data_IF_765497117777
#
_entry.id   IF_765497117777
#
_cell.length_a   1.000
_cell.length_b   1.000
_cell.length_c   1.000
_cell.angle_alpha   90.00
_cell.angle_beta   90.00
_cell.angle_gamma   90.00
#
_symmetry.space_group_name_H-M   'P 1'
#
loop_
_entity.id
_entity.type
_entity.pdbx_description
1 polymer ?
#
# COMPACT_ATOMS: atom_id res chain seq x y z
N UNK A 1 -63.74 -25.40 26.90
CA UNK A 1 -63.00 -26.20 25.63
C UNK A 1 -61.69 -26.16 25.16
N UNK A 2 -60.28 -26.97 25.08
CA UNK A 2 -59.10 -26.63 24.74
C UNK A 2 -59.36 -27.60 22.99
N UNK A 3 -58.30 -27.27 22.27
CA UNK A 3 -57.59 -28.32 22.60
C UNK A 3 -56.27 -27.95 22.15
N UNK A 4 -54.84 -28.04 22.99
CA UNK A 4 -54.13 -28.57 22.87
C UNK A 4 -53.19 -29.17 21.86
N UNK A 5 -52.31 -27.95 20.89
CA UNK A 5 -50.96 -28.60 20.00
C UNK A 5 -49.77 -28.36 20.68
N UNK A 6 -48.64 -29.62 20.33
CA UNK A 6 -47.49 -29.79 21.20
C UNK A 6 -46.54 -28.55 20.82
N UNK A 7 -45.53 -28.32 20.96
CA UNK A 7 -44.38 -27.83 20.08
C UNK A 7 -43.33 -29.12 19.16
N UNK A 8 -42.75 -29.04 18.24
CA UNK A 8 -41.74 -28.86 17.44
C UNK A 8 -40.74 -28.34 18.04
N UNK A 9 -39.66 -29.13 18.51
CA UNK A 9 -38.52 -28.72 18.88
C UNK A 9 -37.62 -29.36 17.35
N UNK A 10 -36.79 -27.89 17.34
CA UNK A 10 -36.00 -28.12 15.36
C UNK A 10 -34.55 -26.89 16.80
N UNK A 11 -34.02 -28.16 17.32
CA UNK A 11 -32.48 -27.25 17.82
C UNK A 11 -31.84 -27.20 16.26
N UNK A 12 -31.55 -25.54 15.79
CA UNK A 12 -29.96 -24.97 15.55
C UNK A 12 -30.18 -24.02 15.51
N UNK A 13 -29.32 -23.46 16.51
CA UNK A 13 -29.21 -22.23 16.56
C UNK A 13 -27.52 -22.48 16.99
N UNK A 14 -26.62 -22.44 15.79
CA UNK A 14 -25.25 -22.90 16.08
C UNK A 14 -24.48 -21.47 15.88
N UNK A 15 -23.72 -21.26 16.91
CA UNK A 15 -23.36 -19.61 16.85
C UNK A 15 -22.04 -19.47 15.79
N UNK A 16 -22.52 -18.64 14.70
CA UNK A 16 -21.22 -18.68 13.38
C UNK A 16 -20.65 -18.19 13.79
N UNK A 17 -19.54 -18.65 14.75
CA UNK A 17 -18.25 -17.85 14.48
C UNK A 17 -17.11 -18.67 13.64
N UNK A 18 -17.08 -18.12 12.07
CA UNK A 18 -15.71 -18.35 11.74
C UNK A 18 -16.44 -18.22 10.33
N UNK A 19 -15.70 -16.11 9.88
CA UNK A 19 -15.51 -15.69 8.41
C UNK A 19 -14.35 -15.16 8.71
N UNK A 20 -13.62 -15.52 9.21
CA UNK A 20 -11.99 -15.72 8.51
C UNK A 20 -11.73 -17.21 7.69
N UNK A 21 -11.32 -16.52 6.20
CA UNK A 21 -11.37 -17.08 5.32
C UNK A 21 -10.10 -17.99 5.73
N UNK A 22 -9.71 -19.37 5.34
CA UNK A 22 -8.15 -19.87 5.54
C UNK A 22 -7.50 -19.05 4.07
N UNK A 23 -6.43 -18.88 4.55
CA UNK A 23 -5.69 -18.39 3.36
C UNK A 23 -4.62 -19.60 2.50
N UNK A 24 -5.16 -20.85 3.17
CA UNK A 24 -4.55 -22.05 2.78
C UNK A 24 -4.47 -22.27 0.94
N UNK A 25 -4.27 -21.93 0.35
CA UNK A 25 -4.19 -22.55 -1.15
C UNK A 25 -3.10 -21.89 -1.83
N UNK A 26 -1.67 -21.53 -1.60
CA UNK A 26 -0.40 -20.45 -1.70
C UNK A 26 0.73 -21.32 -2.45
N UNK A 27 0.22 -22.56 -3.95
CA UNK A 27 1.15 -23.25 -4.22
C UNK A 27 1.68 -22.60 -5.42
N UNK A 28 0.92 -21.42 -6.40
CA UNK A 28 0.83 -21.31 -6.91
C UNK A 28 1.28 -19.80 -7.46
N UNK A 29 1.56 -18.41 -6.75
CA UNK A 29 0.98 -17.40 -6.30
C UNK A 29 1.84 -16.57 -7.19
N UNK A 30 3.08 -16.82 -7.60
CA UNK A 30 4.00 -16.27 -8.86
C UNK A 30 3.77 -15.52 -10.07
N UNK A 31 2.28 -15.59 -10.24
CA UNK A 31 2.00 -15.86 -11.61
C UNK A 31 1.20 -14.57 -11.90
N UNK A 32 0.92 -13.81 -10.85
CA UNK A 32 0.03 -12.92 -11.01
C UNK A 32 0.68 -11.10 -11.48
N UNK A 33 0.00 -10.59 -12.08
CA UNK A 33 0.56 -9.49 -12.76
C UNK A 33 0.52 -8.48 -11.55
N UNK A 34 1.69 -7.32 -11.87
CA UNK A 34 1.58 -6.22 -10.53
C UNK A 34 1.41 -4.96 -11.46
N UNK A 35 0.31 -4.27 -11.08
CA UNK A 35 -0.29 -3.00 -11.38
C UNK A 35 0.71 -1.54 -10.79
N UNK A 36 1.02 -0.45 -11.68
CA UNK A 36 2.00 0.54 -11.07
C UNK A 36 0.43 1.51 -11.59
N UNK A 37 1.18 2.72 -10.50
CA UNK A 37 -0.03 4.17 -10.93
C UNK A 37 1.66 5.23 -10.87
N UNK A 38 1.51 5.85 -11.72
CA UNK A 38 2.12 7.03 -11.78
C UNK A 38 1.66 8.09 -12.32
N UNK A 39 2.26 8.77 -11.45
CA UNK A 39 1.69 10.33 -12.12
C UNK A 39 2.20 11.02 -13.34
N UNK A 40 1.35 11.51 -14.27
CA UNK A 40 1.70 12.16 -15.69
C UNK A 40 2.00 13.52 -14.72
N UNK A 41 3.02 13.95 -15.70
CA UNK A 41 3.60 15.32 -16.14
C UNK A 41 2.82 16.17 -17.50
N UNK A 42 1.21 16.21 -17.45
CA UNK A 42 0.53 16.87 -18.51
C UNK A 42 0.03 18.43 -17.83
N UNK A 43 0.20 19.24 -18.89
CA UNK A 43 0.40 20.47 -18.66
C UNK A 43 -1.64 21.04 -18.67
N UNK A 44 -2.36 19.91 -18.92
CA UNK A 44 -3.67 20.18 -18.86
C UNK A 44 -4.67 20.11 -17.57
N UNK A 45 -4.05 19.13 -16.65
CA UNK A 45 -4.85 18.15 -15.94
C UNK A 45 -3.87 17.33 -15.41
N UNK A 46 -4.08 16.97 -13.97
CA UNK A 46 -3.95 16.01 -13.14
C UNK A 46 -3.71 14.78 -13.38
N UNK A 47 -3.21 13.66 -13.84
CA UNK A 47 -3.84 12.42 -14.17
C UNK A 47 -2.48 11.27 -14.06
N UNK A 48 -3.36 10.57 -13.96
CA UNK A 48 -1.85 8.97 -13.35
C UNK A 48 -2.29 8.25 -14.33
N UNK A 49 -1.53 7.06 -14.93
CA UNK A 49 -0.94 6.05 -15.62
C UNK A 49 -0.88 5.04 -14.71
N UNK A 50 -1.90 3.46 -15.03
CA UNK A 50 -1.99 2.30 -14.86
C UNK A 50 -1.03 2.11 -15.11
N UNK A 51 -0.09 1.19 -14.95
CA UNK A 51 0.74 0.41 -15.77
C UNK A 51 0.84 -1.15 -15.50
N UNK A 52 0.83 -1.69 -16.34
CA UNK A 52 0.44 -3.66 -15.69
C UNK A 52 2.27 -4.40 -16.18
N UNK A 53 2.59 -4.85 -15.05
CA UNK A 53 3.83 -5.43 -15.51
C UNK A 53 3.37 -7.12 -15.13
N UNK A 54 3.29 -8.03 -16.42
CA UNK A 54 3.25 -9.33 -16.70
C UNK A 54 3.98 -10.26 -15.72
N UNK A 55 3.37 -11.16 -15.01
CA UNK A 55 4.26 -12.49 -14.04
C UNK A 55 4.84 -13.45 -14.76
N UNK A 56 4.41 -13.49 -16.23
CA UNK A 56 5.36 -14.76 -17.04
C UNK A 56 6.48 -14.17 -16.95
N UNK A 57 6.78 -13.12 -17.04
CA UNK A 57 8.32 -12.61 -16.72
C UNK A 57 9.02 -12.98 -15.45
N UNK A 58 8.83 -13.61 -14.81
CA UNK A 58 9.38 -14.06 -13.15
C UNK A 58 10.02 -15.61 -13.51
N UNK A 59 9.18 -16.57 -14.80
CA UNK A 59 9.24 -18.12 -14.69
C UNK A 59 10.41 -18.24 -15.76
N UNK A 60 10.97 -17.32 -16.43
CA UNK A 60 11.98 -17.87 -17.16
C UNK A 60 12.10 -18.17 -18.65
N UNK A 61 11.03 -17.74 -19.08
CA UNK A 61 11.18 -17.41 -20.65
C UNK A 61 11.56 -16.61 -21.16
N UNK A 62 12.24 -16.82 -22.68
CA UNK A 62 12.85 -15.69 -22.93
C UNK A 62 11.87 -14.45 -23.66
N UNK A 63 10.65 -14.43 -23.45
CA UNK A 63 10.00 -13.14 -24.34
C UNK A 63 10.50 -11.82 -23.62
N UNK A 64 10.17 -10.81 -23.86
CA UNK A 64 10.88 -9.52 -23.76
C UNK A 64 9.64 -9.24 -22.92
N UNK A 65 9.62 -9.22 -21.95
CA UNK A 65 8.70 -8.49 -20.61
C UNK A 65 8.23 -6.98 -21.18
N UNK A 66 7.02 -7.33 -21.10
CA UNK A 66 6.12 -5.82 -21.67
C UNK A 66 5.41 -5.04 -20.40
N UNK A 67 5.72 -3.54 -20.39
CA UNK A 67 5.07 -3.17 -19.26
C UNK A 67 4.32 -2.66 -20.32
N UNK A 68 3.03 -2.44 -20.33
CA UNK A 68 1.99 -1.83 -20.57
C UNK A 68 0.87 -0.47 -20.41
N UNK A 69 1.09 0.49 -20.48
CA UNK A 69 0.08 1.39 -20.16
C UNK A 69 -1.52 0.91 -20.27
N UNK A 70 -2.31 0.86 -19.23
CA UNK A 70 -3.18 0.25 -19.43
C UNK A 70 -5.04 0.79 -18.95
N UNK A 71 -4.57 2.01 -18.36
CA UNK A 71 -5.19 3.21 -18.32
C UNK A 71 -4.83 4.36 -17.85
N UNK A 72 -5.61 5.35 -17.48
CA UNK A 72 -5.29 6.46 -17.36
C UNK A 72 -6.70 7.01 -16.37
N UNK A 73 -6.34 7.47 -15.44
CA UNK A 73 -6.80 8.27 -14.04
C UNK A 73 -7.10 9.57 -14.54
N UNK A 74 -7.66 10.24 -14.53
CA UNK A 74 -8.39 11.60 -14.49
C UNK A 74 -8.50 12.14 -13.55
N UNK A 75 -8.08 13.29 -12.77
CA UNK A 75 -8.57 13.60 -11.16
C UNK A 75 -8.58 14.87 -11.57
N UNK A 76 -9.01 15.33 -12.83
CA UNK A 76 -9.49 16.73 -13.08
C UNK A 76 -8.76 17.74 -13.21
N UNK A 77 -8.59 18.46 -12.17
CA UNK A 77 -7.46 19.76 -11.78
C UNK A 77 -6.29 20.12 -11.34
N UNK A 78 -6.42 19.47 -9.90
CA UNK A 78 -5.38 19.20 -9.12
C UNK A 78 -4.01 18.29 -9.12
N UNK A 79 -2.75 17.92 -8.56
CA UNK A 79 -2.29 16.97 -8.41
C UNK A 79 -2.39 16.38 -6.78
N UNK A 80 -1.64 15.38 -5.99
CA UNK A 80 -1.61 15.27 -4.78
C UNK A 80 -2.78 14.29 -4.39
N UNK A 81 -3.31 13.54 -5.26
CA UNK A 81 -4.18 12.27 -4.48
C UNK A 81 -2.76 10.82 -4.44
N UNK A 82 -3.14 10.18 -3.49
CA UNK A 82 -2.52 9.25 -2.75
C UNK A 82 -3.10 7.95 -3.61
N UNK A 83 -2.58 6.87 -3.45
CA UNK A 83 -3.00 5.65 -4.47
C UNK A 83 -3.00 4.31 -2.91
N UNK A 84 -4.22 3.51 -2.96
CA UNK A 84 -3.54 1.93 -2.30
C UNK A 84 -4.71 1.00 -3.11
N UNK A 85 -4.95 0.20 -3.31
CA UNK A 85 -5.30 -1.40 -3.42
C UNK A 85 -6.34 -1.25 -2.12
N UNK A 86 -7.32 -1.63 -2.56
CA UNK A 86 -8.53 -2.28 -1.75
C UNK A 86 -8.79 -3.63 -2.31
N UNK A 87 -9.62 -4.16 -1.51
CA UNK A 87 -9.78 -5.60 -1.53
C UNK A 87 -11.16 -6.02 -1.05
N UNK A 88 -11.86 -6.57 -1.46
CA UNK A 88 -13.37 -7.75 -0.67
C UNK A 88 -13.19 -8.77 -1.46
N UNK A 89 -14.96 -9.67 -0.97
CA UNK A 89 -15.10 -10.49 -1.74
C UNK A 89 -15.61 -10.14 -2.97
N UNK A 90 -16.16 -9.28 -3.29
CA UNK A 90 -16.44 -8.77 -4.88
C UNK A 90 -15.32 -8.08 -5.55
N UNK A 91 -14.32 -8.42 -5.28
CA UNK A 91 -13.02 -7.88 -6.23
C UNK A 91 -11.94 -7.26 -5.45
N UNK A 92 -11.12 -6.51 -6.17
CA UNK A 92 -9.82 -5.70 -5.91
C UNK A 92 -9.32 -4.67 -6.80
N UNK A 93 -9.35 -3.20 -6.10
CA UNK A 93 -9.20 -2.35 -7.17
C UNK A 93 -8.05 -1.34 -6.32
N UNK A 94 -7.89 -0.77 -7.39
CA UNK A 94 -6.97 0.77 -7.16
C UNK A 94 -7.69 1.61 -6.30
N UNK A 95 -7.55 2.21 -5.57
CA UNK A 95 -8.07 3.26 -4.87
C UNK A 95 -7.79 4.50 -4.92
N UNK A 96 -7.51 5.69 -5.46
CA UNK A 96 -7.26 7.02 -5.40
C UNK A 96 -7.51 7.65 -4.87
N UNK A 97 -7.43 8.80 -3.91
CA UNK A 97 -8.25 9.53 -2.90
C UNK A 97 -7.46 11.14 -2.88
N UNK A 98 -7.74 12.20 -2.77
CA UNK A 98 -7.32 13.26 -2.25
C UNK A 98 -7.57 14.25 -3.77
N UNK A 99 -6.01 15.01 -3.68
CA UNK A 99 -6.31 15.68 -5.13
C UNK A 99 -6.08 17.60 -5.30
N UNK A 100 -6.70 17.95 -3.58
CA UNK A 100 -6.79 19.39 -4.24
C UNK A 100 -7.96 19.88 -3.63
N UNK A 101 -8.53 20.80 -3.50
CA UNK A 101 -9.80 21.31 -3.32
C UNK A 101 -11.29 20.51 -3.64
N UNK A 102 -10.94 19.82 -4.79
CA UNK A 102 -12.13 19.10 -5.44
C UNK A 102 -11.73 17.82 -4.80
N UNK A 103 -11.02 17.52 -3.64
CA UNK A 103 -11.06 16.31 -3.47
C UNK A 103 -12.24 15.03 -3.52
N UNK A 104 -11.93 14.15 -4.34
CA UNK A 104 -12.39 12.79 -4.79
C UNK A 104 -11.80 11.32 -4.91
N UNK A 105 -12.41 10.54 -4.97
CA UNK A 105 -12.09 9.09 -4.86
C UNK A 105 -12.19 8.79 -6.41
N UNK A 106 -11.14 8.22 -6.85
CA UNK A 106 -11.59 7.45 -8.31
C UNK A 106 -10.89 5.73 -7.76
N UNK A 107 -11.67 5.03 -8.07
CA UNK A 107 -11.53 3.72 -8.60
C UNK A 107 -11.55 3.35 -9.59
N UNK A 108 -10.18 2.16 -9.82
CA UNK A 108 -9.86 1.65 -10.87
C UNK A 108 -9.93 0.29 -10.63
N UNK A 109 -10.71 -0.64 -11.34
CA UNK A 109 -11.38 -2.07 -11.76
C UNK A 109 -10.07 -2.59 -12.31
N UNK A 110 -9.25 -3.21 -11.86
CA UNK A 110 -8.16 -3.78 -13.54
C UNK A 110 -8.88 -5.32 -14.11
N UNK A 111 -9.39 -5.66 -13.73
CA UNK A 111 -10.54 -6.99 -13.95
C UNK A 111 -11.05 -6.01 -15.37
N UNK A 112 -11.93 -5.70 -14.89
CA UNK A 112 -13.12 -4.84 -15.84
C UNK A 112 -12.39 -3.81 -16.45
N UNK A 113 -11.28 -3.18 -16.20
CA UNK A 113 -10.75 -2.41 -17.07
C UNK A 113 -11.37 -0.58 -16.78
N UNK A 114 -11.99 -0.74 -15.91
CA UNK A 114 -13.10 0.70 -15.66
C UNK A 114 -13.02 1.43 -14.35
N UNK A 115 -13.21 2.51 -14.75
CA UNK A 115 -13.42 3.30 -13.21
C UNK A 115 -14.42 4.16 -13.38
N UNK A 116 -14.50 4.23 -12.12
CA UNK A 116 -15.29 4.54 -11.46
C UNK A 116 -15.21 5.94 -10.62
N UNK A 117 -15.84 6.88 -10.79
CA UNK A 117 -16.41 7.88 -9.33
C UNK A 117 -16.52 7.56 -8.34
N UNK A 118 -16.01 7.46 -7.14
CA UNK A 118 -16.41 7.19 -5.70
C UNK A 118 -16.58 8.61 -5.01
N UNK A 119 -17.11 8.65 -4.01
CA UNK A 119 -17.80 8.79 -2.88
C UNK A 119 -16.69 10.47 -2.46
N UNK A 120 -16.76 11.59 -2.15
CA UNK A 120 -16.69 12.85 -1.67
C UNK A 120 -15.70 12.41 -0.44
N UNK A 121 -14.70 12.99 -0.36
CA UNK A 121 -14.43 13.00 1.08
C UNK A 121 -15.09 14.02 2.02
N UNK A 122 -15.13 14.20 3.16
CA UNK A 122 -15.98 14.79 4.34
C UNK A 122 -14.79 16.39 4.22
N UNK A 123 -13.70 16.41 4.00
CA UNK A 123 -13.19 17.41 3.56
C UNK A 123 -12.05 17.11 3.26
N UNK A 124 -11.55 17.78 1.88
CA UNK A 124 -10.20 17.85 1.12
C UNK A 124 -9.07 17.81 1.71
N UNK A 125 -8.18 16.71 1.66
CA UNK A 125 -7.03 16.15 1.87
C UNK A 125 -5.77 16.33 0.49
N UNK A 126 -4.82 16.73 0.81
CA UNK A 126 -3.44 16.61 0.15
C UNK A 126 -2.82 15.30 0.61
N UNK A 127 -2.79 14.60 -0.18
CA UNK A 127 -1.44 13.65 -0.21
C UNK A 127 -1.91 12.84 1.05
N UNK A 128 -2.90 12.20 0.95
CA UNK A 128 -3.03 11.42 2.34
C UNK A 128 -2.92 10.37 2.57
N UNK A 129 -2.29 9.86 3.63
CA UNK A 129 -1.54 8.75 3.62
C UNK A 129 -2.96 7.78 3.70
N UNK A 130 -3.11 6.62 2.75
CA UNK A 130 -4.10 5.49 2.49
C UNK A 130 -3.92 4.19 3.07
N UNK A 131 -3.98 3.64 3.57
CA UNK A 131 -4.39 2.12 4.69
C UNK A 131 -5.52 1.57 4.10
N UNK A 132 -4.78 0.35 3.33
CA UNK A 132 -6.33 -0.84 3.32
C UNK A 132 -5.64 -2.00 4.37
N UNK A 133 -7.33 -2.21 4.86
CA UNK A 133 -7.08 -3.53 5.93
C UNK A 133 -8.46 -4.03 5.95
N UNK A 134 -8.96 -5.41 5.41
CA UNK A 134 -9.78 -6.12 5.38
C UNK A 134 -10.68 -5.29 4.11
N UNK A 135 -11.95 -5.07 4.35
CA UNK A 135 -12.55 -4.51 3.21
C UNK A 135 -12.59 -3.14 3.31
N UNK A 136 -12.03 -2.65 3.92
CA UNK A 136 -11.94 -0.54 4.60
C UNK A 136 -10.87 -0.30 3.71
N UNK A 137 -10.89 1.10 3.54
CA UNK A 137 -9.59 1.99 3.16
C UNK A 137 -9.64 3.35 3.71
N UNK A 138 -8.53 3.07 4.80
CA UNK A 138 -8.29 4.44 5.73
C UNK A 138 -7.85 5.73 4.92
N UNK A 139 -8.08 7.14 5.45
CA UNK A 139 -7.56 8.13 4.95
C UNK A 139 -7.09 8.89 6.15
N UNK A 140 -5.98 9.20 6.22
CA UNK A 140 -5.48 10.09 7.38
C UNK A 140 -4.95 11.24 6.74
N UNK A 141 -5.20 12.19 7.29
CA UNK A 141 -4.45 13.62 6.37
C UNK A 141 -2.53 13.98 7.12
N UNK A 142 -1.97 13.55 5.74
CA UNK A 142 -0.40 13.64 6.23
C UNK A 142 0.30 14.96 6.89
N UNK A 143 -0.44 16.01 6.49
CA UNK A 143 -0.33 17.11 7.19
C UNK A 143 -1.14 18.10 7.42
N UNK A 144 -1.83 18.10 8.51
CA UNK A 144 -3.04 18.49 9.06
C UNK A 144 -2.96 20.13 9.15
N UNK A 145 -3.85 20.69 8.83
CA UNK A 145 -4.15 22.12 9.03
C UNK A 145 -5.44 22.88 9.78
N UNK A 146 -5.41 23.81 10.80
CA UNK A 146 -6.21 24.48 11.83
C UNK A 146 -7.41 25.09 11.04
N UNK A 147 -6.25 26.09 9.59
CA UNK A 147 -7.25 26.95 8.61
C UNK A 147 -7.52 26.17 7.84
N UNK A 148 -8.82 26.66 7.27
CA UNK A 148 -9.59 25.87 6.18
C UNK A 148 -8.80 26.08 4.87
N UNK A 149 -9.62 25.42 3.64
CA UNK A 149 -9.24 25.18 2.62
C UNK A 149 -8.72 23.70 2.26
N UNK A 150 -8.08 23.08 2.84
CA UNK A 150 -7.02 21.97 2.53
C UNK A 150 -6.81 20.97 4.13
N UNK A 151 -6.76 20.05 3.99
CA UNK A 151 -6.41 19.50 5.72
C UNK A 151 -6.94 19.43 6.68
N UNK A 152 -8.19 20.38 7.08
CA UNK A 152 -8.67 20.12 7.80
C UNK A 152 -9.77 18.78 8.75
N UNK A 153 -10.25 19.26 10.21
CA UNK A 153 -11.01 18.37 10.45
C UNK A 153 -12.38 17.96 9.37
N UNK A 154 -12.67 16.39 9.18
CA UNK A 154 -11.70 15.12 10.14
C UNK A 154 -10.61 14.87 9.65
N UNK A 155 -9.68 14.91 10.28
CA UNK A 155 -8.52 14.51 9.57
C UNK A 155 -8.41 12.77 9.52
N UNK A 156 -8.95 12.23 10.16
CA UNK A 156 -9.08 10.29 9.84
C UNK A 156 -11.07 9.81 9.32
N UNK A 157 -10.75 9.33 8.57
CA UNK A 157 -12.07 8.68 7.73
C UNK A 157 -11.73 7.53 7.06
N UNK A 158 -12.91 5.96 6.69
CA UNK A 158 -12.89 5.39 6.30
C UNK A 158 -14.14 5.09 5.27
N UNK A 159 -13.43 4.54 4.62
CA UNK A 159 -14.18 4.06 3.15
C UNK A 159 -14.49 2.62 3.00
N UNK A 160 -15.86 2.08 3.34
CA UNK A 160 -15.74 0.37 2.86
C UNK A 160 -16.05 0.09 1.89
N UNK A 161 -16.14 -1.46 1.50
CA UNK A 161 -16.13 -2.24 -0.09
C UNK A 161 -16.52 -3.15 -0.10
N UNK A 162 -17.06 -3.68 1.91
CA UNK A 162 -17.76 -4.73 2.05
C UNK A 162 -18.69 -5.17 1.40
N UNK A 163 -19.32 -4.34 1.05
CA UNK A 163 -20.61 -4.56 -0.27
C UNK A 163 -20.51 -4.47 -1.57
N UNK A 164 -18.92 -4.22 -2.13
CA UNK A 164 -18.28 -4.04 -3.96
C UNK A 164 -18.11 -1.90 -3.79
N UNK A 165 -17.70 -1.87 -4.94
CA UNK A 165 -17.65 -0.59 -5.16
C UNK A 165 -18.49 0.92 -4.58
N UNK A 166 -18.37 1.26 -4.04
CA UNK A 166 -19.04 2.81 -3.09
C UNK A 166 -18.86 3.16 -4.46
N UNK A 167 -19.54 3.32 -5.34
CA UNK A 167 -20.24 4.37 -6.28
C UNK A 167 -21.72 4.37 -6.88
N UNK A 168 -22.06 5.39 -7.15
CA UNK A 168 -23.55 5.79 -7.60
C UNK A 168 -23.26 4.94 -8.95
N UNK A 169 -22.67 4.92 -9.65
CA UNK A 169 -22.61 4.23 -10.98
C UNK A 169 -23.13 3.01 -10.91
N UNK A 170 -22.50 2.37 -9.52
CA UNK A 170 -22.55 0.75 -9.12
C UNK A 170 -24.15 0.82 -8.23
N UNK A 171 -24.61 2.03 -7.87
CA UNK A 171 -26.10 1.57 -7.16
C UNK A 171 -25.78 1.78 -5.36
N UNK A 172 -24.53 2.36 -5.50
CA UNK A 172 -23.55 2.42 -4.21
C UNK A 172 -23.75 3.07 -3.75
N UNK A 173 -24.27 4.24 -2.56
CA UNK A 173 -23.87 5.43 -1.87
C UNK A 173 -23.27 5.48 -0.59
N UNK A 174 -22.18 4.50 -0.66
CA UNK A 174 -21.51 4.69 0.72
C UNK A 174 -20.66 5.99 0.97
N UNK A 175 -20.44 6.73 1.98
CA UNK A 175 -19.84 8.02 2.39
C UNK A 175 -18.69 7.47 3.20
N UNK A 176 -17.98 8.49 2.82
CA UNK A 176 -16.47 8.21 3.67
C UNK A 176 -17.03 8.64 5.41
N UNK A 177 -16.51 7.96 6.39
CA UNK A 177 -17.18 7.68 8.06
C UNK A 177 -15.83 8.35 8.72
N UNK A 178 -16.66 9.49 9.34
CA UNK A 178 -15.02 10.00 10.22
C UNK A 178 -14.75 9.09 11.46
N UNK A 179 -13.60 9.29 11.52
CA UNK A 179 -12.73 8.11 13.08
C UNK A 179 -12.49 9.32 14.04
N UNK A 180 -11.51 8.90 15.19
CA UNK A 180 -11.28 9.86 16.32
C UNK A 180 -9.98 10.05 15.53
N UNK A 181 -9.75 11.10 15.71
CA UNK A 181 -7.94 11.43 15.11
C UNK A 181 -7.24 10.89 15.58
N UNK A 182 -6.11 10.63 15.07
CA UNK A 182 -5.05 10.46 15.54
C UNK A 182 -4.01 11.46 16.82
N UNK A 183 -3.75 10.27 17.57
CA UNK A 183 -3.14 11.21 18.67
C UNK A 183 -2.38 12.24 18.27
N UNK A 184 -1.39 12.25 17.20
CA UNK A 184 0.17 13.19 16.62
C UNK A 184 0.26 13.37 15.14
N UNK A 185 0.67 14.64 14.85
CA UNK A 185 1.30 14.45 13.49
C UNK A 185 2.21 14.98 13.36
N UNK A 186 3.45 15.50 12.17
CA UNK A 186 3.14 14.39 11.25
C UNK A 186 4.05 13.10 11.65
N UNK A 187 3.10 11.19 11.04
CA UNK A 187 3.46 10.45 11.49
C UNK A 187 4.60 10.29 10.16
N UNK A 188 5.89 9.58 10.38
CA UNK A 188 6.83 8.97 9.47
C UNK A 188 6.79 7.50 9.24
N UNK A 189 5.91 6.70 9.61
CA UNK A 189 5.77 5.19 9.57
C UNK A 189 4.62 4.62 10.34
N UNK A 190 4.11 3.61 9.42
CA UNK A 190 3.18 3.28 9.83
C UNK A 190 2.76 1.49 9.48
N UNK A 191 2.13 0.66 9.98
CA UNK A 191 1.83 -0.71 9.58
C UNK A 191 0.38 -1.15 10.34
N UNK A 192 0.15 -2.06 9.44
CA UNK A 192 -1.02 -3.28 9.80
C UNK A 192 -0.95 -4.14 10.29
N UNK A 193 -1.55 -4.92 11.33
CA UNK A 193 -1.68 -6.02 12.50
C UNK A 193 -2.75 -6.41 12.97
N UNK A 194 -3.45 -7.21 12.52
CA UNK A 194 -4.37 -8.01 13.10
C UNK A 194 -5.72 -7.29 12.92
N UNK A 195 -5.87 -6.58 14.08
CA UNK A 195 -7.15 -5.27 13.70
C UNK A 195 -6.50 -4.28 14.36
N UNK A 196 -5.94 -4.12 14.11
CA UNK A 196 -4.65 -2.79 14.88
C UNK A 196 -3.81 -2.16 13.72
N UNK A 197 -4.60 -0.24 13.54
CA UNK A 197 -3.08 0.01 12.28
C UNK A 197 -2.39 0.79 13.35
N UNK A 198 -1.34 0.34 13.20
CA UNK A 198 0.06 1.30 13.92
C UNK A 198 0.67 2.43 13.16
N UNK A 199 1.04 3.60 14.04
CA UNK A 199 1.39 5.05 13.53
C UNK A 199 2.38 5.18 14.50
N UNK A 200 3.73 6.08 14.24
CA UNK A 200 4.83 6.72 14.81
C UNK A 200 4.97 7.57 13.72
N UNK A 201 4.97 8.44 15.26
CA UNK A 201 5.38 9.89 14.93
C UNK A 201 7.04 10.54 14.47
N UNK A 202 7.44 10.96 13.70
CA UNK A 202 8.49 11.60 13.40
C UNK A 202 9.61 11.70 14.59
N UNK A 203 11.20 11.11 14.39
CA UNK A 203 11.42 10.52 15.31
C UNK A 203 11.30 12.53 16.66
N UNK A 204 11.73 13.32 16.37
CA UNK A 204 11.93 14.51 16.62
C UNK A 204 10.61 15.20 17.16
N UNK A 205 9.04 14.60 17.01
CA UNK A 205 8.25 15.58 17.58
C UNK A 205 7.85 14.61 18.93
N UNK A 206 7.80 13.07 18.70
CA UNK A 206 7.05 12.54 20.27
C UNK A 206 8.10 10.96 19.86
N UNK A 207 8.10 10.28 21.04
CA UNK A 207 8.37 8.79 21.29
C UNK A 207 7.28 8.13 21.48
N UNK A 208 7.06 6.75 20.70
CA UNK A 208 6.10 5.59 20.86
C UNK A 208 5.17 5.44 19.75
N UNK A 209 4.91 4.52 19.51
CA UNK A 209 3.57 3.31 18.85
C UNK A 209 2.84 3.58 19.29
N UNK A 210 1.71 3.92 18.23
CA UNK A 210 -0.22 3.91 18.84
C UNK A 210 -0.64 3.08 17.88
N UNK A 211 -1.49 2.45 18.50
CA UNK A 211 -2.37 1.30 17.50
C UNK A 211 -3.81 2.05 17.79
N UNK A 212 -4.53 1.99 16.13
CA UNK A 212 -5.93 2.17 16.59
C UNK A 212 -6.18 0.94 16.23
N UNK A 213 -7.70 0.80 17.08
CA UNK A 213 -8.50 -0.35 17.40
C UNK A 213 -9.42 -0.32 16.27
N UNK A 214 -9.33 -1.15 14.86
CA UNK A 214 -10.22 -0.95 13.89
C UNK A 214 -11.98 -0.95 15.00
N UNK A 215 -11.85 -1.89 15.67
CA UNK A 215 -13.27 -2.49 15.78
C UNK A 215 -13.83 -1.31 16.91
N UNK A 216 -13.22 -1.19 17.93
CA UNK A 216 -13.35 -0.59 19.27
C UNK A 216 -13.38 1.06 18.54
N UNK A 217 -11.98 1.02 17.39
CA UNK A 217 -12.32 2.85 17.44
C UNK A 217 -11.72 4.06 18.26
N UNK A 218 -10.49 3.30 18.50
CA UNK A 218 -9.70 3.82 19.54
C UNK A 218 -8.19 3.52 19.38
N UNK A 219 -8.00 5.03 19.70
CA UNK A 219 -6.15 4.77 19.81
C UNK A 219 -5.94 5.05 20.86
N UNK A 220 -4.35 4.06 20.98
CA UNK A 220 -3.69 3.71 22.42
C UNK A 220 -2.46 3.53 22.19
N UNK A 221 -1.49 4.09 22.94
CA UNK A 221 -0.35 4.06 23.15
C UNK A 221 0.69 2.13 23.37
N UNK A 222 0.78 1.56 22.52
CA UNK A 222 1.44 0.55 22.57
C UNK A 222 2.48 -0.16 22.80
N UNK A 223 3.51 0.92 22.08
CA UNK A 223 5.06 0.66 22.71
C UNK A 223 5.77 2.21 22.61
N UNK A 224 6.54 1.87 23.58
CA UNK A 224 7.20 2.85 24.12
C UNK A 224 8.52 3.93 22.96
N UNK A 225 8.89 2.75 22.29
CA UNK A 225 9.85 3.83 20.96
C UNK A 225 9.14 3.69 19.74
N UNK A 226 9.61 4.51 18.82
CA UNK A 226 9.09 4.16 17.32
C UNK A 226 9.56 3.19 17.24
N UNK A 227 8.73 3.06 15.61
CA UNK A 227 8.43 2.01 14.66
C UNK A 227 9.97 1.87 13.90
N UNK A 228 10.82 1.05 14.19
CA UNK A 228 12.41 0.93 13.16
C UNK A 228 12.20 1.36 11.79
N UNK A 229 11.31 1.70 11.27
CA UNK A 229 11.15 2.13 9.76
C UNK A 229 10.90 3.49 9.21
N UNK A 230 10.85 3.62 7.79
CA UNK A 230 9.95 5.16 6.95
C UNK A 230 9.23 4.17 6.20
N UNK A 231 7.95 5.06 6.56
CA UNK A 231 6.67 4.61 5.55
C UNK A 231 5.52 3.34 5.44
N UNK A 232 5.11 2.55 4.76
CA UNK A 232 4.82 1.45 4.95
C UNK A 232 5.29 0.25 5.40
N UNK A 233 5.01 -0.55 6.37
CA UNK A 233 5.44 -2.39 6.28
C UNK A 233 4.83 -2.59 5.64
N UNK A 234 5.05 -3.56 5.08
CA UNK A 234 4.12 -4.55 3.71
C UNK A 234 4.25 -5.84 4.47
N UNK A 235 3.11 -6.39 4.57
CA UNK A 235 2.47 -7.67 5.20
C UNK A 235 3.29 -9.23 4.06
N UNK A 236 3.73 -9.55 4.54
CA UNK A 236 4.87 -11.12 4.15
C UNK A 236 4.33 -12.21 4.60
N UNK A 237 2.76 -12.16 4.94
CA UNK A 237 2.69 -13.75 5.32
C UNK A 237 2.53 -13.52 7.59
N UNK A 238 1.52 -13.70 7.72
CA UNK A 238 1.82 -14.57 9.43
C UNK A 238 2.05 -13.18 10.01
N UNK A 239 3.24 -12.91 10.98
CA UNK A 239 3.57 -11.70 11.46
C UNK A 239 4.76 -11.00 10.81
N UNK A 240 4.86 -11.87 9.80
CA UNK A 240 6.38 -11.07 9.14
C UNK A 240 6.10 -9.77 8.03
N UNK A 241 6.73 -8.88 7.80
CA UNK A 241 6.77 -7.36 7.30
C UNK A 241 8.07 -6.82 6.38
N UNK A 242 7.89 -6.60 5.67
CA UNK A 242 8.96 -5.69 4.79
C UNK A 242 8.91 -4.15 4.69
N UNK A 243 10.01 -3.76 5.43
CA UNK A 243 10.09 -2.39 5.32
C UNK A 243 11.38 -1.34 5.33
N UNK A 244 11.44 -0.25 4.99
CA UNK A 244 12.48 0.24 4.87
C UNK A 244 13.21 0.85 6.39
N UNK A 245 14.12 0.37 6.73
CA UNK A 245 14.55 0.65 8.43
C UNK A 245 15.19 1.96 7.83
N UNK A 246 15.04 2.64 9.20
CA UNK A 246 15.59 3.34 9.28
C UNK A 246 17.56 3.83 9.08
N UNK A 247 18.32 4.38 8.88
CA UNK A 247 19.75 4.07 7.90
C UNK A 247 20.56 5.59 9.22
N UNK A 248 20.84 5.31 10.66
CA UNK A 248 21.77 6.26 11.08
C UNK A 248 23.22 6.65 10.62
N UNK A 249 23.35 6.11 9.14
CA UNK A 249 24.76 6.54 8.35
C UNK A 249 24.42 7.67 7.59
N UNK A 250 24.75 8.39 7.38
CA UNK A 250 25.07 9.31 5.89
C UNK A 250 25.21 8.58 4.21
N UNK A 251 25.20 7.20 4.63
CA UNK A 251 25.40 6.63 3.30
C UNK A 251 24.32 6.13 2.61
N UNK A 252 23.77 6.73 1.71
CA UNK A 252 22.42 6.37 0.80
C UNK A 252 21.93 5.28 0.28
N UNK A 253 22.71 3.79 1.15
CA UNK A 253 22.07 3.03 0.70
C UNK A 253 20.70 1.98 1.85
N UNK A 254 19.69 2.53 2.01
CA UNK A 254 18.45 2.09 2.49
C UNK A 254 17.97 0.42 2.17
N UNK A 255 18.43 -0.64 1.99
CA UNK A 255 18.45 -1.73 1.69
C UNK A 255 17.39 -2.03 2.92
N UNK A 256 15.96 -3.12 2.00
CA UNK A 256 14.79 -3.48 2.74
C UNK A 256 15.22 -4.50 3.59
N UNK A 257 14.29 -4.37 5.06
CA UNK A 257 14.59 -5.11 5.75
C UNK A 257 13.39 -6.34 6.27
N UNK A 258 13.72 -7.19 6.87
CA UNK A 258 11.81 -8.07 7.67
C UNK A 258 12.07 -7.79 8.80
N UNK A 259 10.72 -7.30 9.23
CA UNK A 259 10.67 -7.41 10.45
C UNK A 259 9.50 -8.33 11.33
N UNK A 260 9.73 -8.86 11.77
CA UNK A 260 8.68 -10.03 12.77
C UNK A 260 7.82 -9.09 13.65
N UNK A 261 6.83 -8.36 13.80
CA UNK A 261 5.61 -7.45 14.19
C UNK A 261 4.54 -8.66 15.18
N UNK A 262 4.43 -8.43 16.56
CA UNK A 262 3.30 -8.93 16.90
C UNK A 262 2.73 -8.18 17.73
N UNK A 263 1.48 -8.57 18.12
CA UNK A 263 0.74 -7.63 19.53
C UNK A 263 0.19 -8.57 20.28
N UNK A 264 0.38 -8.48 22.00
CA UNK A 264 -0.26 -9.31 22.84
C UNK A 264 -0.83 -8.36 23.90
N UNK A 265 -2.40 -9.00 23.82
CA UNK A 265 -3.29 -8.73 24.18
C UNK A 265 -3.53 -9.54 25.43
N UNK A 266 -2.36 -9.27 26.61
CA UNK A 266 -2.42 -9.89 27.90
C UNK A 266 -2.65 -9.36 29.25
N UNK A 267 -3.36 -8.04 29.12
CA UNK A 267 -3.61 -7.05 30.21
C UNK A 267 -4.27 -6.14 29.10
N UNK A 268 -4.56 -4.92 29.89
CA UNK A 268 -5.93 -3.53 29.86
C UNK A 268 -5.32 -2.85 28.90
N UNK A 269 -4.18 -3.53 28.10
CA UNK A 269 -3.09 -2.33 27.42
C UNK A 269 -2.57 -3.35 26.46
N UNK A 270 -2.69 -3.61 24.74
CA UNK A 270 -1.95 -4.35 24.18
C UNK A 270 -0.38 -3.74 24.17
N UNK A 271 0.36 -4.69 23.84
CA UNK A 271 1.69 -4.53 23.76
C UNK A 271 2.60 -4.97 22.63
N UNK A 272 3.16 -3.72 21.96
CA UNK A 272 4.18 -4.26 20.70
C UNK A 272 5.23 -5.31 20.67
N UNK A 273 5.65 -6.35 20.48
CA UNK A 273 6.81 -6.79 20.20
C UNK A 273 7.94 -6.20 18.69
N UNK A 274 8.45 -6.42 18.44
CA UNK A 274 9.87 -5.90 16.96
C UNK A 274 10.74 -6.73 16.97
N UNK A 275 11.01 -7.99 16.05
CA UNK A 275 12.44 -8.25 15.97
C UNK A 275 12.53 -7.91 14.60
N UNK A 276 14.07 -7.32 14.55
CA UNK A 276 14.58 -7.01 13.12
C UNK A 276 15.24 -8.50 12.66
N UNK A 277 14.99 -8.69 11.22
CA UNK A 277 15.91 -9.50 10.59
C UNK A 277 16.69 -8.54 9.38
N UNK A 278 17.92 -8.55 9.26
CA UNK A 278 18.38 -8.44 8.21
C UNK A 278 18.49 -9.00 6.71
N UNK A 279 17.99 -7.88 5.60
CA UNK A 279 18.21 -8.99 4.37
C UNK A 279 19.46 -8.22 3.87
N UNK A 280 20.47 -9.49 3.23
CA UNK A 280 21.67 -8.23 2.69
C UNK A 280 21.14 -8.60 1.41
N UNK A 281 20.71 -7.33 0.73
CA UNK A 281 20.34 -6.79 -0.31
C UNK A 281 21.11 -6.05 -1.22
N UNK A 282 21.58 -6.29 -2.55
CA UNK A 282 22.00 -5.33 -3.16
C UNK A 282 21.45 -3.97 -3.46
N UNK A 283 21.04 -3.23 -2.86
CA UNK A 283 20.66 -1.94 -3.02
C UNK A 283 21.45 -0.83 -3.25
N UNK A 284 21.37 -0.33 -4.39
CA UNK A 284 21.94 1.01 -4.97
C UNK A 284 21.05 2.16 -4.17
N UNK A 285 21.73 3.85 -4.01
CA UNK A 285 21.25 5.09 -4.00
C UNK A 285 20.04 5.31 -4.43
N UNK A 286 18.60 5.06 -4.08
CA UNK A 286 17.67 5.84 -4.38
C UNK A 286 16.87 6.06 -3.00
N UNK A 287 16.12 7.03 -2.88
CA UNK A 287 14.74 7.86 -1.81
C UNK A 287 14.08 6.50 -1.70
N UNK A 288 13.41 6.12 -0.57
CA UNK A 288 12.84 4.91 -0.17
C UNK A 288 12.12 4.17 -1.28
N UNK A 289 12.51 2.96 -1.53
CA UNK A 289 11.44 2.14 -2.24
C UNK A 289 10.18 1.72 -2.15
N UNK A 290 9.57 1.53 -3.05
CA UNK A 290 7.87 0.90 -2.87
C UNK A 290 8.15 -0.59 -2.83
N UNK A 291 7.36 -1.55 -1.90
CA UNK A 291 7.51 -2.50 -1.34
C UNK A 291 5.71 -3.11 -1.96
N UNK A 292 5.82 -3.94 -2.82
CA UNK A 292 4.54 -4.63 -3.27
C UNK A 292 4.87 -6.32 -2.14
N UNK A 293 3.53 -6.86 -1.29
CA UNK A 293 3.34 -8.27 -1.40
C UNK A 293 2.88 -8.94 -2.59
N UNK A 294 4.19 -10.17 -2.87
CA UNK A 294 3.92 -10.75 -3.76
C UNK A 294 3.07 -12.37 -3.56
N UNK A 295 2.53 -12.22 -2.57
CA UNK A 295 2.23 -13.90 -0.96
C UNK A 295 3.27 -14.00 -0.67
N UNK A 296 2.90 -15.24 0.13
CA UNK A 296 3.96 -15.53 1.87
C UNK A 296 4.91 -15.48 1.24
N UNK A 297 5.66 -14.82 1.76
CA UNK A 297 7.18 -14.54 2.20
C UNK A 297 7.75 -14.22 0.93
N UNK A 298 7.19 -14.05 0.12
CA UNK A 298 7.62 -12.64 -1.14
C UNK A 298 7.24 -11.80 -1.74
N UNK A 299 7.83 -10.48 -1.68
CA UNK A 299 7.68 -8.97 -1.88
C UNK A 299 8.50 -8.93 -2.93
N UNK A 300 7.84 -7.88 -3.76
CA UNK A 300 8.91 -6.53 -4.65
C UNK A 300 8.89 -5.79 -4.38
N UNK A 301 10.60 -5.09 -4.20
CA UNK A 301 10.90 -3.58 -4.69
C UNK A 301 10.97 -3.05 -5.62
N UNK A 302 10.15 -1.91 -6.09
CA UNK A 302 10.26 -1.62 -7.08
C UNK A 302 10.47 0.25 -6.93
N UNK A 303 11.66 0.28 -8.04
CA UNK A 303 12.05 1.81 -8.45
C UNK A 303 12.43 1.62 -9.54
N UNK A 304 12.18 3.29 -9.62
CA UNK A 304 12.44 3.98 -10.94
C UNK A 304 14.02 4.82 -11.30
N UNK A 305 14.21 3.27 -12.19
CA UNK A 305 16.15 3.91 -13.11
C UNK A 305 16.08 5.11 -13.48
N UNK A 306 17.25 5.37 -13.77
CA UNK A 306 17.54 6.80 -14.30
C UNK A 306 17.00 6.72 -15.49
N UNK A 307 16.32 8.04 -16.15
CA UNK A 307 15.79 7.89 -17.52
C UNK A 307 16.79 8.38 -18.13
N UNK A 308 16.68 7.69 -19.40
CA UNK A 308 17.58 7.94 -20.63
C UNK A 308 17.06 9.26 -21.06
N UNK A 309 17.33 10.60 -21.53
CA UNK A 309 17.36 11.49 -22.35
C UNK A 309 17.08 11.03 -23.46
N UNK A 310 16.18 10.84 -24.90
CA UNK A 310 16.00 10.83 -25.66
C UNK A 310 16.02 12.60 -26.84
N UNK A 311 16.82 12.79 -27.17
CA UNK A 311 16.91 14.10 -27.71
C UNK A 311 16.27 13.74 -29.65
N UNK A 312 15.14 13.91 -29.39
CA UNK A 312 14.28 13.99 -30.75
C UNK A 312 14.68 14.88 -31.53
N UNK A 313 15.29 15.12 -32.36
CA UNK A 313 16.03 16.18 -33.53
C UNK A 313 14.69 16.44 -34.35
N UNK A 314 13.77 17.61 -34.35
CA UNK A 314 13.02 17.29 -35.12
C UNK A 314 13.49 18.61 -35.89
N UNK A 315 13.42 17.98 -37.36
CA UNK A 315 13.47 18.46 -38.90
C UNK A 315 12.84 19.62 -38.62
N UNK A 316 13.66 20.51 -39.49
CA UNK A 316 13.04 21.97 -39.34
C UNK A 316 11.64 22.27 -39.67
N UNK A 317 10.70 23.24 -39.52
CA UNK A 317 9.69 24.02 -40.43
C UNK A 317 9.66 24.81 -39.31
N UNK A 318 9.43 26.11 -39.99
CA UNK A 318 10.15 27.39 -39.58
C UNK A 318 8.18 28.04 -38.61
N UNK A 319 8.48 28.54 -37.40
CA UNK A 319 7.99 30.27 -37.44
C UNK A 319 7.85 30.35 -35.71
N UNK A 320 8.52 31.55 -35.05
CA UNK A 320 8.55 31.99 -33.95
C UNK A 320 7.18 31.97 -33.32
N UNK A 321 8.04 30.99 -32.09
CA UNK A 321 7.21 30.91 -30.81
C UNK A 321 8.00 30.00 -30.01
N UNK A 322 9.02 30.22 -28.82
CA UNK A 322 9.78 29.61 -28.14
C UNK A 322 9.68 28.15 -27.92
N UNK A 323 10.59 26.73 -28.89
CA UNK A 323 10.25 25.76 -28.69
C UNK A 323 10.61 24.93 -27.03
N UNK A 324 9.17 25.39 -25.97
CA UNK A 324 9.70 24.17 -24.78
C UNK A 324 10.10 23.04 -25.64
N UNK A 325 11.20 22.44 -25.26
CA UNK A 325 11.80 21.68 -25.95
C UNK A 325 10.98 20.15 -25.01
N UNK A 326 10.03 18.93 -25.43
CA UNK A 326 9.36 18.42 -25.26
C UNK A 326 10.46 17.11 -24.91
N UNK A 327 11.12 17.48 -24.12
CA UNK A 327 12.03 15.85 -23.99
C UNK A 327 11.56 14.89 -23.31
N UNK A 328 11.18 13.67 -24.24
CA UNK A 328 10.87 12.84 -24.21
C UNK A 328 11.76 11.68 -23.16
N UNK A 329 11.39 11.40 -21.82
CA UNK A 329 12.08 10.91 -20.99
C UNK A 329 11.20 9.10 -21.10
N UNK A 330 12.42 8.38 -21.37
CA UNK A 330 11.64 6.90 -21.49
C UNK A 330 12.13 6.54 -19.58
N UNK A 331 10.76 5.94 -19.20
CA UNK A 331 10.82 5.43 -18.10
C UNK A 331 11.57 4.14 -17.59
N UNK A 332 12.42 3.80 -16.93
CA UNK A 332 13.41 2.98 -16.58
C UNK A 332 12.53 2.87 -15.28
N UNK A 333 11.61 1.36 -15.51
CA UNK A 333 11.33 0.68 -13.83
C UNK A 333 12.01 -0.83 -13.61
N UNK A 334 12.58 -0.35 -12.73
CA UNK A 334 13.54 -1.58 -12.19
C UNK A 334 12.87 -1.99 -10.80
N UNK A 335 12.72 -3.61 -10.62
CA UNK A 335 11.66 -4.22 -9.95
C UNK A 335 12.55 -5.61 -9.07
N UNK A 336 12.60 -5.20 -8.30
CA UNK A 336 13.25 -6.77 -7.69
C UNK A 336 12.48 -7.87 -6.98
N UNK A 337 12.35 -8.65 -7.30
CA UNK A 337 11.29 -9.60 -6.25
C UNK A 337 12.40 -10.18 -5.40
N UNK A 338 11.65 -10.64 -4.17
CA UNK A 338 13.09 -11.10 -3.23
C UNK A 338 11.57 -12.28 -2.80
N UNK A 339 12.16 -13.52 -2.53
CA UNK A 339 11.99 -14.38 -1.84
C UNK A 339 12.35 -14.98 -0.83
N UNK A 340 12.11 -15.26 0.59
CA UNK A 340 12.13 -15.78 1.58
C UNK A 340 11.88 -17.42 1.67
N UNK A 341 13.34 -18.21 1.69
CA UNK A 341 13.26 -19.66 1.48
C UNK A 341 13.22 -20.36 1.95
N UNK A 342 13.22 -19.81 3.84
CA UNK A 342 12.89 -20.33 4.71
C UNK A 342 12.33 -19.81 5.87
N UNK A 343 11.27 -19.28 5.17
CA UNK A 343 9.89 -18.14 5.71
C UNK A 343 9.25 -19.51 6.74
N UNK A 344 8.67 -20.61 6.66
CA UNK A 344 7.97 -21.01 7.45
C UNK A 344 8.87 -21.76 9.19
N UNK A 345 10.52 -21.96 8.59
CA UNK A 345 11.06 -21.83 9.75
C UNK A 345 11.37 -20.99 10.71
N UNK A 346 11.06 -19.89 9.86
CA UNK A 346 11.46 -18.49 10.91
C UNK A 346 10.12 -18.06 11.49
N UNK A 347 9.15 -18.43 11.07
CA UNK A 347 7.38 -18.19 11.33
C UNK A 347 7.96 -19.23 12.65
N UNK A 348 8.18 -20.57 12.13
CA UNK A 348 7.74 -21.50 13.65
C UNK A 348 8.96 -21.18 14.79
N UNK A 349 9.88 -20.43 14.22
CA UNK A 349 10.80 -20.19 15.38
C UNK A 349 10.15 -18.65 15.93
N UNK A 350 9.82 -17.77 15.43
CA UNK A 350 9.13 -16.86 15.83
C UNK A 350 7.99 -17.16 17.54
N UNK A 351 7.41 -17.91 16.63
CA UNK A 351 6.26 -18.35 17.34
C UNK A 351 7.10 -19.51 18.72
N UNK A 352 7.75 -20.47 18.43
CA UNK A 352 8.50 -21.19 19.82
C UNK A 352 9.34 -19.86 20.65
N UNK A 353 10.13 -19.26 20.48
CA UNK A 353 10.55 -18.34 20.86
C UNK A 353 9.78 -17.21 21.83
N UNK A 354 8.43 -17.26 21.91
CA UNK A 354 7.83 -16.80 23.12
C UNK A 354 7.72 -17.76 23.84
N UNK A 355 8.47 -18.52 24.47
CA UNK A 355 8.62 -19.94 25.26
C UNK A 355 10.34 -19.86 25.97
N UNK A 356 11.17 -19.60 25.17
CA UNK A 356 12.22 -19.89 25.51
C UNK A 356 13.60 -19.17 24.66
N UNK A 357 14.72 -18.36 25.27
CA UNK A 357 15.72 -18.13 25.33
C UNK A 357 16.09 -17.34 23.69
N UNK A 358 16.90 -16.26 23.58
CA UNK A 358 16.89 -14.65 22.68
C UNK A 358 18.52 -14.93 22.07
N UNK A 359 19.32 -15.73 22.12
CA UNK A 359 20.48 -15.57 21.08
C UNK A 359 20.94 -16.29 19.96
N UNK A 360 19.73 -16.75 19.57
CA UNK A 360 20.05 -17.34 17.78
C UNK A 360 18.93 -16.87 16.92
N UNK A 361 19.40 -15.54 16.48
CA UNK A 361 18.59 -15.30 15.11
C UNK A 361 18.97 -16.16 14.06
N UNK A 362 17.87 -16.77 13.63
CA UNK A 362 17.98 -17.37 12.23
C UNK A 362 18.31 -16.40 10.95
N UNK A 363 19.54 -17.03 10.34
CA UNK A 363 19.61 -15.33 9.10
C UNK A 363 18.49 -15.74 7.81
N UNK A 364 18.10 -14.99 7.21
CA UNK A 364 16.86 -14.84 6.26
C UNK A 364 17.75 -15.44 4.97
N UNK A 365 17.15 -16.64 4.71
CA UNK A 365 17.77 -16.73 3.22
C UNK A 365 16.80 -16.56 2.32
N UNK A 366 17.63 -15.49 1.61
CA UNK A 366 16.46 -14.43 0.38
C UNK A 366 16.98 -14.83 -0.73
N UNK A 367 16.47 -15.18 -1.38
CA UNK A 367 16.33 -15.35 -3.10
C UNK A 367 15.72 -13.86 -4.12
N UNK A 368 16.95 -13.10 -4.44
CA UNK A 368 16.84 -12.15 -5.40
C UNK A 368 16.92 -12.55 -6.69
N UNK A 369 15.39 -11.69 -7.46
CA UNK A 369 15.48 -11.54 -8.86
C UNK A 369 15.42 -10.38 -9.25
N UNK A 370 16.21 -10.04 -9.73
CA UNK A 370 16.71 -8.20 -10.32
C UNK A 370 15.71 -8.76 -11.70
N UNK A 371 15.18 -7.33 -11.87
CA UNK A 371 14.21 -6.91 -13.52
C UNK A 371 14.14 -5.60 -13.88
N UNK A 372 14.65 -5.17 -14.54
CA UNK A 372 14.77 -3.75 -15.26
C UNK A 372 13.92 -3.88 -16.83
N UNK A 373 12.39 -3.04 -16.72
CA UNK A 373 12.03 -2.73 -17.85
C UNK A 373 11.92 -1.87 -17.99
N UNK A 374 12.27 -1.32 -19.48
CA UNK A 374 11.67 -0.01 -20.36
C UNK A 374 10.37 0.42 -21.12
N UNK A 375 10.01 0.95 -20.50
CA UNK A 375 8.45 1.44 -21.82
C UNK A 375 8.90 2.65 -22.31
N UNK A 376 8.85 2.04 -23.97
CA UNK A 376 8.52 3.19 -24.92
C UNK A 376 7.69 4.28 -24.86
N UNK A 377 6.41 3.41 -24.16
CA UNK A 377 4.86 4.19 -24.31
C UNK A 377 4.35 5.43 -23.20
N UNK A 378 5.58 5.27 -22.28
CA UNK A 378 5.30 6.05 -21.22
C UNK A 378 6.04 7.75 -21.46
N UNK A 379 5.20 8.38 -21.35
CA UNK A 379 5.72 9.76 -21.51
C UNK A 379 5.37 10.85 -20.44
N UNK A 380 6.20 11.68 -20.31
CA UNK A 380 5.49 12.93 -19.38
C UNK A 380 5.70 12.39 -18.02
N UNK A 381 6.59 11.50 -17.25
CA UNK A 381 6.62 11.07 -15.92
C UNK A 381 7.74 12.16 -15.24
N UNK A 382 7.50 12.94 -14.25
CA UNK A 382 8.24 13.84 -13.09
C UNK A 382 8.99 13.08 -12.54
N UNK A 383 10.67 13.58 -12.76
CA UNK A 383 11.32 13.10 -12.62
C UNK A 383 12.08 13.70 -10.86
N UNK A 384 11.17 14.01 -10.31
CA UNK A 384 10.81 14.35 -8.81
C UNK A 384 9.73 13.41 -8.19
N UNK A 385 10.40 13.17 -6.90
CA UNK A 385 10.20 11.76 -5.98
C UNK A 385 8.33 11.56 -6.10
N UNK A 386 8.68 9.71 -6.58
CA UNK A 386 8.03 9.28 -6.86
C UNK A 386 6.07 9.44 -6.11
N UNK A 387 5.12 10.10 -6.78
CA UNK A 387 4.08 9.30 -6.70
C UNK A 387 3.63 8.59 -6.53
N UNK A 388 3.67 7.41 -5.32
CA UNK A 388 2.16 6.63 -4.86
C UNK A 388 2.62 5.43 -5.93
N UNK A 389 2.68 3.80 -5.73
CA UNK A 389 2.48 3.24 -6.70
C UNK A 389 1.30 2.29 -5.29
N UNK A 390 0.35 1.94 -6.10
CA UNK A 390 -0.62 0.89 -5.91
C UNK A 390 -0.39 -0.12 -6.06
N UNK A 391 0.64 -1.67 -5.66
CA UNK A 391 0.59 -2.45 -6.38
C UNK A 391 -0.13 -3.53 -5.78
N UNK A 392 -1.29 -4.07 -7.28
CA UNK A 392 -1.87 -5.13 -6.90
C UNK A 392 -1.36 -6.55 -7.47
N UNK A 393 -0.95 -7.58 -6.54
CA UNK A 393 -1.39 -8.66 -7.16
C UNK A 393 -2.64 -9.29 -7.17
N UNK A 394 -2.88 -9.67 -8.12
CA UNK A 394 -4.37 -9.92 -8.38
C UNK A 394 -4.54 -11.66 -8.27
#
# INVERSE_FOLDING_TARGET
>A
MAPKRKPDDDDDAGESTDEFANPFDDTMEFAKPVYLVAVRDDDQAAAYSVLKIDAAAVAGNDEPRRVCAVAVLTTGTEPGMSLVTARSRHGSWIVGVGGGLRAGTIIFDPGTSRTFQGTWLGYPKHKPVLISHGSEVYAISGTPRVKPFMDCEPWFESLSFKDGVPSKECGRWVSWHHLPPPPFFPFSSYAVIGSYILISPQPELVVGTYAFHVVNKIWEKIHEKNLPFVGQAVHLGGNLFAACPISNTASTSTSASVFHMSIKVSSSIPSLSIQKFKVMASVDKITIPLFCPMGMGSFCCIRLGPSRLRHRRKTNYRRWRSPKTSCLKEVHVISTAFRIENIEAIMTHCQSQESKAKDQLLALQVKEQMHSCESKEIHGLLGSGIPVVAALSM
#
